data_IF_329950440448
#
_entry.id   IF_329950440448
#
_cell.length_a   1.000
_cell.length_b   1.000
_cell.length_c   1.000
_cell.angle_alpha   90.00
_cell.angle_beta   90.00
_cell.angle_gamma   90.00
#
_symmetry.space_group_name_H-M   'P 1'
#
loop_
_entity.id
_entity.type
_entity.pdbx_description
1 polymer ?
#
# COMPACT_ATOMS: atom_id res chain seq x y z
N UNK A 1 6.88 14.01 -4.59
CA UNK A 1 7.19 13.16 -3.61
C UNK A 1 6.96 13.76 -2.39
N UNK A 2 5.68 13.98 -1.96
CA UNK A 2 5.45 14.53 -0.85
C UNK A 2 5.43 13.58 0.22
N UNK A 3 6.26 13.56 1.36
CA UNK A 3 5.77 12.16 2.42
C UNK A 3 5.04 13.35 3.26
N UNK A 4 3.86 12.43 3.66
CA UNK A 4 2.89 12.91 4.43
C UNK A 4 2.98 12.18 5.70
N UNK A 5 3.77 11.07 5.98
CA UNK A 5 3.27 10.24 7.21
C UNK A 5 5.02 10.53 7.81
N UNK A 6 4.84 10.02 8.89
CA UNK A 6 5.79 9.82 9.97
C UNK A 6 6.35 8.51 10.64
N UNK A 7 7.36 8.00 10.79
CA UNK A 7 7.87 7.06 11.63
C UNK A 7 7.08 6.14 12.87
N UNK A 8 6.60 7.60 13.25
CA UNK A 8 6.18 7.64 14.51
C UNK A 8 4.40 7.29 14.49
N UNK A 9 3.99 7.52 13.39
CA UNK A 9 2.54 7.26 13.09
C UNK A 9 2.36 5.97 12.69
N UNK A 10 3.17 5.56 12.03
CA UNK A 10 3.97 3.94 11.94
C UNK A 10 3.92 3.27 12.84
N UNK A 11 4.79 3.34 13.97
CA UNK A 11 4.78 2.56 14.92
C UNK A 11 4.30 2.49 15.60
N UNK A 12 2.65 3.70 15.85
CA UNK A 12 1.98 3.62 16.39
C UNK A 12 0.66 2.41 16.03
N UNK A 13 0.50 2.40 14.81
CA UNK A 13 -0.08 1.34 14.01
C UNK A 13 0.26 -0.02 14.18
N UNK A 14 1.77 0.17 13.86
CA UNK A 14 2.14 -1.69 13.94
C UNK A 14 3.48 -1.87 15.24
N UNK A 15 3.51 -2.53 16.06
CA UNK A 15 4.62 -3.16 16.79
C UNK A 15 6.25 -3.09 15.61
N UNK A 16 7.00 -2.81 15.65
CA UNK A 16 8.47 -2.22 14.54
C UNK A 16 9.50 -3.00 15.91
N UNK A 17 9.96 -4.02 14.96
CA UNK A 17 11.14 -4.63 15.65
C UNK A 17 11.96 -3.62 15.34
N UNK A 18 12.41 -2.68 16.28
CA UNK A 18 13.49 -1.71 16.08
C UNK A 18 14.80 -2.53 16.74
N UNK A 19 15.06 -3.48 16.65
CA UNK A 19 16.17 -4.22 17.07
C UNK A 19 16.90 -4.68 15.34
N UNK A 20 16.13 -5.43 14.63
CA UNK A 20 16.01 -5.46 12.95
C UNK A 20 15.89 -4.38 11.83
N UNK A 21 15.12 -3.35 12.15
CA UNK A 21 14.79 -2.13 11.67
C UNK A 21 15.09 -0.93 12.50
N UNK A 22 16.31 0.04 12.09
CA UNK A 22 16.41 1.19 12.81
C UNK A 22 15.85 2.32 11.52
N UNK A 23 14.91 2.00 10.51
CA UNK A 23 14.46 2.83 9.80
C UNK A 23 13.16 2.98 9.12
N UNK A 24 12.14 3.24 8.82
CA UNK A 24 11.14 2.88 8.50
C UNK A 24 11.07 3.82 7.06
N UNK A 25 11.69 4.54 6.47
CA UNK A 25 12.08 6.04 5.76
C UNK A 25 11.76 4.67 4.53
N UNK A 26 12.22 3.86 4.03
CA UNK A 26 12.30 2.69 2.66
C UNK A 26 10.82 2.49 2.50
N UNK A 27 10.22 2.26 3.87
CA UNK A 27 8.38 1.82 3.64
C UNK A 27 8.02 2.92 3.45
N UNK A 28 8.08 3.92 4.27
CA UNK A 28 7.00 5.24 3.74
C UNK A 28 7.58 5.45 2.89
N UNK A 29 8.66 6.35 2.09
CA UNK A 29 8.83 6.19 0.43
C UNK A 29 8.19 5.53 -0.39
N UNK A 30 8.27 4.22 -0.21
CA UNK A 30 7.60 3.28 -1.17
C UNK A 30 5.67 3.62 -0.99
N UNK A 31 5.31 3.76 -0.06
CA UNK A 31 4.03 4.09 0.17
C UNK A 31 3.61 5.63 -0.31
N UNK A 32 4.10 6.80 -0.07
CA UNK A 32 4.25 7.99 -0.76
C UNK A 32 4.75 7.84 -2.21
N UNK A 33 4.82 7.14 -2.82
CA UNK A 33 5.40 6.91 -4.09
C UNK A 33 3.89 6.24 -4.44
N UNK A 34 3.48 5.17 -4.19
CA UNK A 34 2.29 4.74 -4.65
C UNK A 34 0.73 5.19 -4.08
N UNK A 35 0.68 6.39 -2.89
CA UNK A 35 0.03 7.09 -2.88
C UNK A 35 -0.31 8.30 -4.12
N UNK A 36 0.98 9.04 -4.14
CA UNK A 36 0.79 9.65 -5.60
C UNK A 36 0.38 9.12 -6.56
N UNK A 37 0.73 8.25 -6.94
CA UNK A 37 0.18 7.92 -8.04
C UNK A 37 -1.17 7.45 -8.40
N UNK A 38 -1.54 6.67 -7.58
CA UNK A 38 -3.05 5.85 -6.97
C UNK A 38 -3.99 6.86 -6.44
N UNK A 39 -3.82 7.91 -5.53
CA UNK A 39 -4.43 8.76 -4.82
C UNK A 39 -4.36 9.95 -5.55
N UNK A 40 -4.65 10.26 -7.05
CA UNK A 40 -4.20 11.64 -7.25
C UNK A 40 -5.40 12.68 -7.65
N UNK A 41 -6.78 12.48 -7.10
CA UNK A 41 -7.87 13.16 -7.27
C UNK A 41 -7.88 14.28 -6.34
N UNK A 42 -8.10 15.15 -6.75
CA UNK A 42 -8.65 16.46 -5.45
C UNK A 42 -9.58 16.63 -4.14
N UNK A 43 -10.50 15.25 -4.22
CA UNK A 43 -11.01 15.15 -3.48
C UNK A 43 -10.58 14.56 -2.43
N UNK A 44 -9.16 14.39 -2.20
CA UNK A 44 -8.86 13.33 -0.98
C UNK A 44 -8.43 14.72 0.00
N UNK A 45 -8.68 14.85 1.48
CA UNK A 45 -7.99 15.59 2.25
C UNK A 45 -6.56 15.15 2.71
N UNK A 46 -5.87 16.23 3.35
CA UNK A 46 -4.49 16.12 3.73
C UNK A 46 -4.66 14.93 4.68
N UNK A 47 -5.24 14.96 5.71
CA UNK A 47 -5.53 13.71 6.50
C UNK A 47 -5.72 12.89 6.23
N UNK A 48 -6.42 12.10 4.63
CA UNK A 48 -7.02 10.88 4.55
C UNK A 48 -5.96 10.72 3.63
N UNK A 49 -5.49 10.95 3.22
CA UNK A 49 -3.93 10.83 2.39
C UNK A 49 -2.57 10.09 3.45
N UNK A 50 -2.69 10.94 4.71
CA UNK A 50 -1.60 10.65 5.26
C UNK A 50 -2.22 9.53 6.18
N UNK A 51 -3.41 9.51 6.77
CA UNK A 51 -4.28 8.36 6.89
C UNK A 51 -3.42 7.02 5.96
N UNK A 52 -3.77 7.03 4.92
CA UNK A 52 -3.63 5.83 3.66
C UNK A 52 -2.19 5.67 3.87
N UNK A 53 -1.30 6.80 4.14
CA UNK A 53 -0.03 6.32 3.99
C UNK A 53 0.66 5.79 4.91
N UNK A 54 0.36 6.06 5.97
CA UNK A 54 0.71 5.56 7.09
C UNK A 54 0.38 3.82 7.33
N UNK A 55 -1.02 3.47 7.08
CA UNK A 55 -1.50 2.40 6.88
C UNK A 55 -0.52 1.64 5.74
N UNK A 56 -0.73 2.06 4.07
CA UNK A 56 -0.09 1.28 3.30
C UNK A 56 1.80 1.19 3.88
N UNK A 57 2.04 1.61 4.50
CA UNK A 57 3.40 2.02 4.97
C UNK A 57 3.56 0.87 5.84
N UNK A 58 3.08 0.84 6.92
CA UNK A 58 2.65 -0.45 7.83
C UNK A 58 2.86 -1.99 7.22
N UNK A 59 1.12 -2.00 5.59
CA UNK A 59 1.33 -2.86 5.13
C UNK A 59 2.61 -3.70 4.45
N UNK A 60 3.53 -2.73 4.18
CA UNK A 60 5.00 -2.88 3.55
C UNK A 60 6.13 -3.27 4.53
N UNK A 61 6.13 -2.75 5.24
CA UNK A 61 6.54 -3.47 5.98
C UNK A 61 6.42 -5.11 6.98
N UNK A 62 5.06 -5.21 6.73
CA UNK A 62 4.80 -6.91 7.11
C UNK A 62 5.39 -7.43 5.71
N UNK A 63 5.36 -6.98 4.87
CA UNK A 63 6.10 -7.66 3.89
C UNK A 63 7.80 -8.37 3.98
N UNK A 64 8.00 -7.18 4.69
CA UNK A 64 9.63 -7.72 5.71
C UNK A 64 9.32 -8.70 6.61
N UNK A 65 8.93 -7.93 7.51
CA UNK A 65 8.41 -9.28 9.03
C UNK A 65 7.04 -9.70 8.74
N UNK A 66 6.37 -10.76 8.45
CA UNK A 66 5.77 -11.72 8.44
C UNK A 66 5.02 -11.93 9.59
N UNK A 67 4.33 -11.53 9.95
CA UNK A 67 3.54 -11.24 11.54
C UNK A 67 2.66 -13.02 11.37
N UNK A 68 3.28 -13.74 12.73
CA UNK A 68 2.81 -15.15 12.69
C UNK A 68 1.47 -15.23 12.83
N UNK A 69 0.32 -16.10 12.02
CA UNK A 69 -1.14 -16.30 11.90
C UNK A 69 -1.64 -16.42 13.46
N UNK A 70 -0.20 -17.64 14.25
CA UNK A 70 -0.86 -18.52 14.70
C UNK A 70 0.29 -18.73 15.85
N UNK A 71 0.65 -18.50 16.49
CA UNK A 71 1.75 -18.97 17.87
C UNK A 71 0.97 -20.08 18.71
N UNK A 72 1.64 -20.83 18.43
CA UNK A 72 1.20 -22.40 19.39
C UNK A 72 2.25 -22.54 20.24
N UNK A 73 2.00 -22.65 21.86
CA UNK A 73 3.56 -23.15 22.84
C UNK A 73 3.02 -24.46 23.01
N UNK A 74 4.03 -25.09 22.51
CA UNK A 74 4.24 -26.86 23.19
C UNK A 74 5.10 -27.24 21.42
N UNK A 75 4.68 -28.56 21.09
CA UNK A 75 4.84 -28.98 19.97
C UNK A 75 4.52 -27.94 18.90
N UNK A 76 5.74 -26.86 18.94
CA UNK A 76 5.19 -25.24 18.23
C UNK A 76 5.65 -25.77 16.98
N UNK A 77 4.30 -24.98 16.09
CA UNK A 77 4.52 -25.02 14.90
C UNK A 77 3.93 -23.22 14.67
N UNK A 78 4.87 -22.65 14.10
CA UNK A 78 4.44 -21.40 13.28
C UNK A 78 3.98 -21.22 11.85
N UNK A 79 3.18 -20.94 11.78
CA UNK A 79 2.66 -20.74 10.24
C UNK A 79 2.72 -18.96 9.94
N UNK A 80 3.14 -18.96 8.84
CA UNK A 80 3.36 -17.69 8.08
C UNK A 80 2.35 -17.31 7.52
N UNK A 81 1.47 -16.26 7.31
CA UNK A 81 0.97 -15.86 6.11
C UNK A 81 1.64 -16.17 4.44
N UNK A 82 1.44 -17.39 4.10
CA UNK A 82 2.34 -17.05 2.87
C UNK A 82 1.17 -17.49 1.54
N UNK A 83 0.01 -16.83 1.82
CA UNK A 83 -0.65 -16.14 0.53
C UNK A 83 -0.54 -15.39 -0.32
N UNK A 84 0.47 -15.82 -1.42
CA UNK A 84 1.14 -15.11 -2.49
C UNK A 84 0.09 -14.31 -3.58
N UNK A 85 0.06 -13.74 -3.91
CA UNK A 85 -0.85 -12.90 -5.40
C UNK A 85 -1.95 -12.77 -4.60
N UNK A 86 -1.96 -12.07 -3.24
CA UNK A 86 -3.45 -11.12 -2.34
C UNK A 86 -3.09 -9.46 -2.63
N UNK A 87 -1.60 -9.36 -3.10
CA UNK A 87 -1.69 -7.87 -3.59
C UNK A 87 -1.51 -7.16 -1.83
N UNK A 88 -2.46 -5.69 -1.91
CA UNK A 88 -2.72 -5.57 -0.61
C UNK A 88 -3.41 -5.93 0.66
N UNK A 89 -4.52 -6.80 -0.32
CA UNK A 89 -4.97 -7.91 0.71
C UNK A 89 -4.37 -9.19 1.32
N UNK A 90 -2.81 -9.12 1.03
CA UNK A 90 -2.13 -10.45 1.99
C UNK A 90 -1.85 -9.60 3.29
N UNK A 91 -2.10 -8.60 3.92
CA UNK A 91 -2.40 -7.98 5.07
C UNK A 91 -3.51 -7.36 5.82
N UNK A 92 -3.86 -7.61 6.91
CA UNK A 92 -4.95 -6.33 7.80
C UNK A 92 -4.80 -4.86 7.18
N UNK A 93 -3.46 -4.41 7.37
CA UNK A 93 -3.09 -3.58 7.19
C UNK A 93 -3.27 -2.97 5.55
N UNK A 94 -2.89 -3.40 4.96
CA UNK A 94 -3.26 -3.20 3.58
C UNK A 94 -4.62 -3.39 3.10
N UNK A 95 -5.67 -4.22 3.72
CA UNK A 95 -6.89 -4.01 3.33
C UNK A 95 -7.45 -3.14 4.26
N UNK A 96 -7.36 -2.73 5.53
CA UNK A 96 -6.97 -1.13 6.37
C UNK A 96 -7.37 0.01 4.92
N UNK A 97 -5.59 0.13 4.52
CA UNK A 97 -5.45 1.41 3.84
C UNK A 97 -6.12 1.27 2.62
N UNK A 98 -6.68 -0.10 1.92
CA UNK A 98 -7.86 0.04 1.21
C UNK A 98 -9.27 0.82 1.51
N UNK A 99 -9.26 -0.09 2.45
CA UNK A 99 -10.92 0.70 3.50
C UNK A 99 -10.87 2.30 3.41
N UNK A 100 -9.77 2.98 4.07
CA UNK A 100 -9.88 4.06 4.02
C UNK A 100 -9.89 4.93 2.67
N UNK A 101 -9.25 4.23 1.78
CA UNK A 101 -9.49 5.16 0.49
C UNK A 101 -10.71 4.51 -0.14
N UNK A 102 -11.69 5.76 0.38
CA UNK A 102 -12.94 6.18 -0.52
C UNK A 102 -13.23 6.26 -1.86
N UNK A 103 -12.08 7.24 -2.46
CA UNK A 103 -12.48 6.89 -3.73
C UNK A 103 -11.54 5.59 -4.62
N UNK A 104 -11.03 4.72 -4.30
CA UNK A 104 -10.82 3.51 -4.77
C UNK A 104 -9.61 3.60 -5.88
N UNK A 105 -9.13 4.29 -5.38
CA UNK A 105 -7.67 4.32 -6.39
C UNK A 105 -6.45 3.13 -5.70
N UNK A 106 -6.47 2.38 -4.61
CA UNK A 106 -5.90 1.81 -4.12
C UNK A 106 -6.19 0.19 -4.74
N UNK A 107 -7.87 0.17 -5.05
CA UNK A 107 -8.33 -1.13 -5.36
C UNK A 107 -8.64 -0.94 -6.43
N UNK A 108 -8.61 0.08 -7.57
CA UNK A 108 -8.38 0.08 -8.90
C UNK A 108 -6.97 -0.39 -9.10
N UNK A 109 -6.06 0.10 -8.28
CA UNK A 109 -4.52 -0.36 -8.71
C UNK A 109 -4.94 -2.00 -8.12
N UNK A 110 -5.19 -2.42 -7.63
CA UNK A 110 -4.91 -3.89 -7.21
C UNK A 110 -5.87 -4.41 -8.37
N UNK A 111 -6.92 -4.34 -8.55
CA UNK A 111 -7.37 -4.97 -9.87
C UNK A 111 -6.73 -4.81 -11.02
N UNK A 112 -6.06 -3.83 -11.33
CA UNK A 112 -5.29 -3.45 -12.89
C UNK A 112 -4.14 -4.62 -12.58
N UNK A 113 -3.40 -4.52 -11.41
CA UNK A 113 -2.45 -5.46 -11.03
C UNK A 113 -2.85 -7.17 -11.51
N UNK A 114 -3.92 -7.61 -10.68
CA UNK A 114 -4.33 -8.38 -11.02
C UNK A 114 -4.76 -8.95 -12.78
N UNK A 115 -5.46 -7.72 -12.94
CA UNK A 115 -5.53 -7.95 -14.63
C UNK A 115 -4.36 -8.25 -15.58
N UNK A 116 -3.47 -7.56 -15.37
CA UNK A 116 -1.88 -7.30 -16.28
C UNK A 116 -2.18 -6.44 -17.08
N UNK A 117 -3.07 -5.43 -16.63
CA UNK A 117 -3.83 -4.40 -17.75
C UNK A 117 -2.50 -2.90 -17.24
N UNK A 118 -1.44 -2.70 -18.07
CA UNK A 118 -0.91 -1.17 -17.85
C UNK A 118 -2.01 -0.39 -18.41
N UNK A 119 -1.90 0.77 -17.93
CA UNK A 119 -2.84 2.05 -18.50
C UNK A 119 -2.72 2.27 -19.98
N UNK A 120 -3.63 2.14 -20.51
CA UNK A 120 -3.79 1.98 -21.79
C UNK A 120 -3.70 3.26 -22.89
N UNK A 121 -2.84 4.08 -22.78
CA UNK A 121 -2.36 5.34 -23.68
C UNK A 121 -3.32 5.06 -25.09
N UNK A 122 -4.34 5.79 -25.37
CA UNK A 122 -5.00 5.84 -26.97
C UNK A 122 -3.92 6.78 -27.53
N UNK A 123 -3.50 6.91 -28.55
CA UNK A 123 -3.20 8.08 -29.61
C UNK A 123 -4.48 8.38 -30.26
N UNK A 124 -4.94 9.13 -30.06
CA UNK A 124 -6.08 9.85 -30.91
C UNK A 124 -5.36 10.62 -31.90
N UNK A 125 -5.70 10.14 -33.45
CA UNK A 125 -4.76 11.06 -34.31
C UNK A 125 -5.85 12.37 -34.69
N UNK A 126 -5.47 13.44 -34.84
CA UNK A 126 -6.34 14.33 -34.95
C UNK A 126 -5.89 15.22 -36.19
N UNK A 127 -5.15 14.86 -36.95
CA UNK A 127 -5.19 15.48 -38.38
C UNK A 127 -6.38 15.38 -38.97
N UNK A 128 -6.93 16.98 -39.20
CA UNK A 128 -7.67 17.89 -40.32
C UNK A 128 -7.59 17.58 -41.36
N UNK A 129 -8.27 16.64 -42.38
CA UNK A 129 -7.95 16.52 -44.08
C UNK A 129 -8.21 17.93 -44.63
N UNK A 130 -7.48 18.81 -44.55
CA UNK A 130 -7.66 20.22 -45.52
C UNK A 130 -7.63 19.20 -46.65
N UNK A 131 -9.45 19.62 -46.99
CA UNK A 131 -9.57 19.41 -48.40
C UNK A 131 -9.64 20.74 -49.67
#
# INVERSE_FOLDING_TARGET
>A
MAVRTTSTLVSAIIEVDTVSVSDLSPFIAAASAMVDQACSTDDYTADQLTQIETWLSAHIYTVRDPRAETEKAGSVSVKYQSKVALNLASSHYGQTAMLLDYMGGLAALSKRIENGKAKSVSVTWWGDEDT
#
